data_IF_872708006665
#
_entry.id   IF_872708006665
#
_cell.length_a   1.000
_cell.length_b   1.000
_cell.length_c   1.000
_cell.angle_alpha   90.00
_cell.angle_beta   90.00
_cell.angle_gamma   90.00
#
_symmetry.space_group_name_H-M   'P 1'
#
loop_
_entity.id
_entity.type
_entity.pdbx_description
1 polymer ?
#
# COMPACT_ATOMS: atom_id res chain seq x y z
N UNK A 1 19.07 0.85 3.35
CA UNK A 1 17.92 0.03 3.47
C UNK A 1 17.21 0.44 4.51
N UNK A 2 15.67 0.22 4.40
CA UNK A 2 15.14 0.40 5.61
C UNK A 2 14.80 -0.74 6.38
N UNK A 3 15.05 -0.33 7.43
CA UNK A 3 15.22 -1.44 8.75
C UNK A 3 13.61 -1.82 9.21
N UNK A 4 13.49 -3.37 9.48
CA UNK A 4 12.26 -3.46 10.40
C UNK A 4 12.55 -3.86 11.20
N UNK A 5 11.56 -4.08 12.46
CA UNK A 5 11.07 -4.69 13.68
C UNK A 5 10.34 -5.86 13.26
N UNK A 6 9.56 -6.02 12.43
CA UNK A 6 8.96 -7.22 11.46
C UNK A 6 8.70 -6.66 10.07
N UNK A 7 8.85 -7.89 9.13
CA UNK A 7 8.22 -7.53 7.94
C UNK A 7 7.34 -9.33 7.36
N UNK A 8 5.71 -8.86 6.88
CA UNK A 8 5.51 -9.70 6.70
C UNK A 8 5.81 -11.09 5.37
N UNK A 9 5.03 -12.12 5.67
CA UNK A 9 5.65 -12.79 4.28
C UNK A 9 5.77 -12.30 2.90
N UNK A 10 7.13 -12.94 2.34
CA UNK A 10 7.45 -12.78 1.11
C UNK A 10 6.08 -12.86 0.29
N UNK A 11 6.34 -12.00 -1.15
CA UNK A 11 5.33 -12.37 -2.03
C UNK A 11 6.10 -12.32 -3.54
N UNK A 12 4.98 -12.80 -4.65
CA UNK A 12 5.89 -12.75 -5.55
C UNK A 12 4.89 -11.78 -6.64
N UNK A 13 6.06 -11.81 -7.78
CA UNK A 13 5.61 -10.59 -8.95
C UNK A 13 3.56 -10.92 -9.20
N UNK A 14 3.33 -12.40 -9.31
CA UNK A 14 2.60 -12.52 -9.71
C UNK A 14 0.91 -11.90 -8.44
N UNK A 15 1.27 -11.92 -7.14
CA UNK A 15 0.69 -11.61 -6.08
C UNK A 15 0.45 -9.80 -6.32
N UNK A 16 1.61 -9.51 -6.92
CA UNK A 16 1.74 -7.78 -6.99
C UNK A 16 0.81 -7.29 -8.62
N UNK A 17 0.35 -8.78 -9.57
CA UNK A 17 -0.07 -8.54 -10.81
C UNK A 17 -1.62 -8.55 -10.49
N UNK A 18 -1.86 -9.70 -9.54
CA UNK A 18 -3.07 -10.08 -8.90
C UNK A 18 -3.61 -8.82 -8.25
N UNK A 19 -3.13 -8.33 -7.24
CA UNK A 19 -3.75 -6.86 -6.66
C UNK A 19 -4.07 -5.69 -8.56
N UNK A 20 -2.95 -5.21 -9.07
CA UNK A 20 -2.81 -4.65 -10.10
C UNK A 20 -3.94 -4.71 -11.25
N UNK A 21 -4.36 -6.23 -11.36
CA UNK A 21 -5.67 -6.07 -12.03
C UNK A 21 -6.86 -6.34 -11.06
N UNK A 22 -7.09 -6.54 -9.97
CA UNK A 22 -7.85 -6.40 -9.26
C UNK A 22 -8.77 -5.12 -9.18
N UNK A 23 -7.62 -4.09 -9.20
CA UNK A 23 -7.80 -2.68 -8.85
C UNK A 23 -7.68 -1.98 -9.96
N UNK A 24 -7.91 -2.62 -11.03
CA UNK A 24 -7.51 -1.79 -12.53
C UNK A 24 -6.24 -0.55 -12.62
N UNK A 25 -5.31 -0.92 -11.50
CA UNK A 25 -4.65 -0.10 -11.24
C UNK A 25 -2.98 -0.69 -12.02
N UNK A 26 -2.21 0.36 -12.00
CA UNK A 26 -0.36 0.27 -11.72
C UNK A 26 0.06 0.54 -10.50
N UNK A 27 0.88 -0.22 -10.28
CA UNK A 27 1.42 0.15 -8.97
C UNK A 27 3.35 0.88 -9.21
N UNK A 28 3.94 1.96 -9.10
CA UNK A 28 5.33 2.56 -9.51
C UNK A 28 6.48 1.60 -9.11
N UNK A 29 7.03 0.82 -10.04
CA UNK A 29 7.91 0.33 -10.43
C UNK A 29 9.11 0.12 -9.02
N UNK A 30 9.51 1.26 -8.25
CA UNK A 30 10.17 1.20 -7.12
C UNK A 30 9.02 0.79 -5.60
N UNK A 31 7.89 1.06 -5.58
CA UNK A 31 7.18 -0.05 -4.85
C UNK A 31 7.12 -1.02 -4.89
N UNK A 32 6.91 -1.87 -6.31
CA UNK A 32 6.91 -3.31 -6.00
C UNK A 32 8.25 -3.85 -5.81
N UNK A 33 9.25 -3.01 -6.12
CA UNK A 33 10.20 -3.26 -5.85
C UNK A 33 10.84 -3.99 -4.35
N UNK A 34 9.88 -2.44 -3.74
CA UNK A 34 9.85 -2.51 -2.38
C UNK A 34 8.87 -3.89 -1.54
N UNK A 35 7.58 -4.07 -2.24
CA UNK A 35 6.38 -5.00 -1.84
C UNK A 35 7.79 -6.42 -2.27
N UNK A 36 8.66 -7.00 -3.16
CA UNK A 36 9.06 -7.57 -2.77
C UNK A 36 10.30 -7.88 -1.96
N UNK A 37 10.93 -7.26 -1.79
CA UNK A 37 12.05 -7.58 -0.82
C UNK A 37 11.91 -7.16 0.69
N UNK A 38 10.53 -6.89 0.85
CA UNK A 38 10.00 -6.44 2.14
C UNK A 38 8.41 -6.18 1.80
N UNK A 39 7.53 -6.85 2.60
CA UNK A 39 6.38 -6.92 2.16
C UNK A 39 5.81 -5.89 3.12
N UNK A 40 6.13 -4.98 3.09
CA UNK A 40 5.73 -3.82 3.91
C UNK A 40 5.80 -4.46 5.75
N UNK A 41 5.61 -3.72 6.71
CA UNK A 41 5.60 -4.07 8.01
C UNK A 41 5.93 -2.76 8.91
N UNK A 42 6.33 -3.10 9.85
CA UNK A 42 6.85 -2.05 10.80
C UNK A 42 8.34 -1.79 11.00
N UNK A 43 8.79 -0.03 10.40
CA UNK A 43 10.16 0.17 10.81
C UNK A 43 10.59 -0.02 11.95
N UNK A 44 11.74 0.30 12.42
CA UNK A 44 12.68 0.51 13.19
C UNK A 44 12.67 2.40 13.31
N UNK A 45 13.09 2.78 12.06
CA UNK A 45 12.70 4.48 12.24
C UNK A 45 11.96 4.99 11.85
N UNK A 46 10.98 5.30 12.89
CA UNK A 46 9.25 5.96 12.73
C UNK A 46 9.19 6.77 12.19
N UNK A 47 10.20 7.64 12.32
CA UNK A 47 10.26 9.40 12.58
C UNK A 47 11.05 10.08 11.36
N UNK A 48 10.48 10.83 10.34
CA UNK A 48 11.09 11.56 9.20
C UNK A 48 11.04 12.65 8.70
N UNK A 49 11.79 13.09 8.27
CA UNK A 49 11.66 14.65 7.82
C UNK A 49 11.36 14.82 6.44
N UNK A 50 10.73 15.82 6.04
CA UNK A 50 10.68 15.93 4.84
C UNK A 50 11.97 16.46 4.14
N UNK A 51 12.19 16.23 2.71
CA UNK A 51 13.86 16.76 2.13
C UNK A 51 14.02 18.60 2.19
N UNK A 52 13.21 18.98 2.91
CA UNK A 52 13.14 20.77 3.23
C UNK A 52 13.22 20.78 4.22
N UNK A 53 12.71 19.54 5.61
CA UNK A 53 12.91 19.33 6.84
C UNK A 53 11.87 20.22 7.37
N UNK A 54 11.09 21.34 7.00
CA UNK A 54 9.91 21.65 7.47
C UNK A 54 8.99 20.89 8.12
N UNK A 55 8.38 19.99 7.65
CA UNK A 55 7.69 18.61 8.46
C UNK A 55 8.68 17.63 8.70
N UNK A 56 8.09 17.27 10.12
CA UNK A 56 8.11 15.92 10.20
C UNK A 56 7.40 15.24 11.05
N UNK A 57 6.74 13.74 10.09
CA UNK A 57 5.75 12.93 10.30
C UNK A 57 6.22 11.82 10.59
N UNK A 58 5.50 10.92 10.61
CA UNK A 58 5.77 9.50 11.38
C UNK A 58 4.84 8.41 10.41
N UNK A 59 5.99 7.52 10.22
CA UNK A 59 5.26 6.07 9.49
C UNK A 59 5.31 5.11 10.81
N UNK A 60 3.93 4.43 11.01
CA UNK A 60 3.52 3.72 11.89
C UNK A 60 3.65 2.32 10.80
N UNK A 61 3.60 1.66 10.04
CA UNK A 61 3.35 0.45 8.72
C UNK A 61 3.37 1.30 7.87
N UNK A 62 4.30 0.19 7.21
CA UNK A 62 4.34 0.28 5.87
C UNK A 62 3.37 -1.21 5.17
N UNK A 63 1.60 -0.68 4.38
CA UNK A 63 0.90 -1.79 4.21
C UNK A 63 1.60 -2.86 3.31
N UNK A 64 1.31 -4.10 3.64
CA UNK A 64 1.87 -5.30 3.52
C UNK A 64 0.25 -5.48 2.08
N UNK A 65 0.97 -6.22 1.38
CA UNK A 65 0.13 -6.65 0.01
C UNK A 65 0.02 -8.48 0.85
N UNK A 66 -1.22 -8.16 1.95
CA UNK A 66 -1.59 -9.64 2.45
C UNK A 66 -2.96 -9.55 2.51
N UNK A 67 -3.84 -10.50 2.12
CA UNK A 67 -5.22 -10.59 2.20
C UNK A 67 -5.85 -11.15 3.82
N UNK A 68 -4.78 -11.48 4.92
CA UNK A 68 -5.48 -12.34 5.91
C UNK A 68 -4.70 -10.78 7.46
N UNK A 69 -4.76 -10.13 6.74
CA UNK A 69 -3.99 -8.74 7.95
C UNK A 69 -5.34 -7.59 7.96
N UNK A 70 -5.92 -7.03 8.51
CA UNK A 70 -6.97 -6.09 8.79
C UNK A 70 -5.95 -4.98 7.87
N UNK A 71 -5.03 -4.46 8.56
CA UNK A 71 -4.54 -3.11 7.79
C UNK A 71 -3.68 -3.64 6.45
N UNK A 72 -3.94 -3.53 5.34
CA UNK A 72 -3.06 -3.92 4.26
C UNK A 72 -3.78 -3.13 2.82
N UNK A 73 -2.80 -3.33 2.02
CA UNK A 73 -2.89 -2.58 0.75
C UNK A 73 -4.30 -2.59 0.25
N UNK A 74 -5.17 -3.94 -0.17
CA UNK A 74 -6.44 -4.27 -0.56
C UNK A 74 -7.75 -3.51 0.34
N UNK A 75 -7.64 -3.78 1.42
CA UNK A 75 -8.40 -2.99 2.73
C UNK A 75 -8.34 -1.71 2.41
N UNK A 76 -7.13 -1.12 2.46
CA UNK A 76 -6.86 0.61 2.18
C UNK A 76 -7.38 0.99 1.02
N UNK A 77 -7.00 0.40 0.06
CA UNK A 77 -7.22 0.74 -1.44
C UNK A 77 -9.16 0.51 -1.85
N UNK A 78 -9.06 -0.52 -1.03
CA UNK A 78 -10.75 -0.44 -1.20
C UNK A 78 -11.88 0.76 -0.67
N UNK A 79 -11.32 0.84 0.90
CA UNK A 79 -11.46 1.55 1.78
C UNK A 79 -11.34 3.41 0.79
N UNK A 80 -10.76 3.54 0.16
CA UNK A 80 -10.52 5.04 -0.05
C UNK A 80 -10.85 5.03 -1.65
N UNK A 81 -10.93 4.13 -2.27
CA UNK A 81 -11.37 4.14 -3.57
C UNK A 81 -12.58 3.81 -4.40
N UNK A 82 -13.51 3.45 -3.31
CA UNK A 82 -14.92 3.04 -3.31
C UNK A 82 -15.69 3.95 -4.25
N UNK A 83 -15.84 4.20 -5.18
CA UNK A 83 -17.03 4.95 -5.65
C UNK A 83 -18.25 5.09 -4.97
N UNK A 84 -18.87 5.90 -4.55
CA UNK A 84 -20.07 6.39 -3.98
C UNK A 84 -21.03 5.55 -4.80
N UNK A 85 -22.37 4.57 -4.00
CA UNK A 85 -23.01 4.42 -4.24
C UNK A 85 -24.13 5.57 -5.24
N UNK A 86 -23.79 6.44 -4.91
CA UNK A 86 -24.86 7.34 -5.58
C UNK A 86 -24.54 8.28 -6.59
N UNK A 87 -23.00 7.80 -7.24
CA UNK A 87 -22.54 8.36 -8.89
C UNK A 87 -22.67 7.62 -9.73
N UNK A 88 -23.71 5.78 -9.24
CA UNK A 88 -23.91 5.30 -10.66
C UNK A 88 -25.40 5.48 -11.36
N UNK A 89 -26.02 6.75 -10.39
CA UNK A 89 -27.52 6.66 -10.25
C UNK A 89 -27.56 7.95 -11.93
N UNK A 90 -26.45 8.78 -12.45
CA UNK A 90 -26.64 9.51 -13.49
C UNK A 90 -25.63 9.30 -15.19
N UNK A 91 -25.57 8.15 -15.07
CA UNK A 91 -25.48 7.51 -16.42
C UNK A 91 -26.19 6.98 -16.68
N UNK A 92 -27.37 7.42 -17.16
CA UNK A 92 -28.38 7.42 -18.23
C UNK A 92 -29.06 8.48 -18.91
N UNK A 93 -28.57 9.10 -19.95
CA UNK A 93 -29.29 9.55 -20.59
C UNK A 93 -28.50 9.51 -22.31
#
# INVERSE_FOLDING_TARGET
MIEFEYSYQQITSEDIKNFENQFSVKLPLDYKKFLLQCNGGKPVKRRFKTADETITSSLMLFLPLSKEIKFNLYSYYHQFNRIPKEVSLFKRV
#
